data_IF_538259704621
#
_entry.id   IF_538259704621
#
_cell.length_a   1.000
_cell.length_b   1.000
_cell.length_c   1.000
_cell.angle_alpha   90.00
_cell.angle_beta   90.00
_cell.angle_gamma   90.00
#
_symmetry.space_group_name_H-M   'P 1'
#
loop_
_entity.id
_entity.type
_entity.pdbx_description
1 polymer ?
#
# COMPACT_ATOMS: atom_id res chain seq x y z
N UNK A 1 8.80 17.67 -1.46
CA UNK A 1 9.98 16.71 -1.43
C UNK A 1 10.19 15.59 -0.03
N UNK A 2 9.89 16.54 1.19
CA UNK A 2 10.07 15.96 2.15
C UNK A 2 9.10 15.24 2.68
N UNK A 3 7.70 15.65 2.37
CA UNK A 3 6.38 15.18 2.37
C UNK A 3 6.30 14.10 1.57
N UNK A 4 7.02 13.94 0.48
CA UNK A 4 7.29 12.65 -0.31
C UNK A 4 7.80 11.74 0.12
N UNK A 5 9.06 11.86 0.91
CA UNK A 5 9.62 10.89 1.84
C UNK A 5 9.36 10.35 2.74
N UNK A 6 8.10 11.08 3.50
CA UNK A 6 7.30 10.68 4.59
C UNK A 6 6.40 9.78 3.79
N UNK A 7 5.70 9.96 2.89
CA UNK A 7 4.78 9.16 2.22
C UNK A 7 5.40 7.65 1.75
N UNK A 8 6.29 7.89 0.96
CA UNK A 8 7.06 6.66 1.09
C UNK A 8 7.44 5.60 1.60
N UNK A 9 8.23 6.21 3.26
CA UNK A 9 8.60 5.84 4.11
C UNK A 9 7.53 4.47 4.90
N UNK A 10 6.17 5.89 5.11
CA UNK A 10 4.61 5.36 5.66
C UNK A 10 4.57 4.37 4.64
N UNK A 11 4.45 4.05 3.04
CA UNK A 11 3.92 3.25 1.76
C UNK A 11 5.12 1.79 1.97
N UNK A 12 6.26 2.22 2.33
CA UNK A 12 7.28 1.29 2.24
C UNK A 12 6.82 -0.15 3.78
N UNK A 13 6.77 1.06 4.95
CA UNK A 13 6.31 0.54 5.69
C UNK A 13 5.41 -0.23 6.10
N UNK A 14 4.13 0.48 5.54
CA UNK A 14 2.71 -0.19 5.66
C UNK A 14 3.34 -1.65 4.91
N UNK A 15 3.60 -1.40 3.54
CA UNK A 15 3.69 -2.29 2.66
C UNK A 15 4.53 -3.72 3.04
N UNK A 16 5.55 -3.26 3.90
CA UNK A 16 6.12 -4.56 4.43
C UNK A 16 5.69 -4.98 5.64
N UNK A 17 4.84 -4.45 6.71
CA UNK A 17 3.93 -4.66 7.82
C UNK A 17 2.79 -5.47 7.48
N UNK A 18 2.27 -5.13 6.27
CA UNK A 18 1.46 -5.71 5.89
C UNK A 18 1.92 -7.06 5.04
N UNK A 19 2.64 -7.31 4.61
CA UNK A 19 3.37 -8.54 4.10
C UNK A 19 3.50 -9.71 5.54
N UNK A 20 4.16 -8.53 6.63
CA UNK A 20 4.40 -10.17 7.36
C UNK A 20 3.34 -10.50 7.96
N UNK A 21 2.34 -9.16 8.40
CA UNK A 21 1.24 -9.47 8.86
C UNK A 21 0.45 -10.74 8.30
N UNK A 22 0.27 -10.74 6.69
CA UNK A 22 -0.41 -11.60 6.11
C UNK A 22 0.30 -12.98 6.19
N UNK A 23 1.14 -12.71 6.31
CA UNK A 23 2.18 -14.48 6.43
C UNK A 23 2.09 -15.36 7.63
N UNK A 24 2.34 -14.23 9.33
CA UNK A 24 2.24 -14.88 10.50
C UNK A 24 0.93 -15.68 10.71
N UNK A 25 0.88 -16.52 10.73
CA UNK A 25 -0.42 -17.11 11.36
C UNK A 25 -1.07 -16.90 12.84
N UNK A 26 -0.02 -16.33 13.78
CA UNK A 26 -0.68 -15.46 15.24
C UNK A 26 -0.27 -14.59 15.19
N UNK A 27 -1.27 -13.44 15.66
CA UNK A 27 -0.76 -12.18 15.62
C UNK A 27 0.29 -11.56 16.76
N UNK A 28 1.65 -11.98 17.06
CA UNK A 28 2.15 -11.76 17.73
C UNK A 28 2.37 -9.85 17.80
N UNK A 29 2.58 -9.69 19.02
CA UNK A 29 2.48 -8.46 18.79
C UNK A 29 4.21 -7.71 18.42
N UNK A 30 4.24 -7.82 17.37
CA UNK A 30 6.01 -7.16 17.25
C UNK A 30 6.94 -8.45 17.72
N UNK A 31 7.97 -8.48 17.18
CA UNK A 31 9.52 -9.34 17.49
C UNK A 31 8.98 -9.96 19.02
N UNK A 32 9.55 -11.06 19.33
CA UNK A 32 10.07 -11.26 20.80
C UNK A 32 10.89 -10.52 21.58
N UNK A 33 12.03 -10.04 21.05
CA UNK A 33 12.66 -9.18 21.47
C UNK A 33 12.59 -7.70 21.97
N UNK A 34 10.87 -7.39 21.54
CA UNK A 34 10.53 -6.00 22.26
C UNK A 34 9.57 -6.13 23.10
N UNK A 35 9.53 -7.87 23.95
CA UNK A 35 8.77 -8.34 25.04
C UNK A 35 9.12 -7.44 25.83
N UNK A 36 9.10 -7.09 26.57
CA UNK A 36 9.95 -6.57 28.49
C UNK A 36 10.56 -5.20 28.43
N UNK A 37 10.57 -4.59 27.02
CA UNK A 37 11.66 -3.31 26.97
C UNK A 37 10.76 -2.39 27.69
N UNK A 38 11.46 -2.01 28.79
CA UNK A 38 11.05 -0.75 29.57
C UNK A 38 11.42 0.28 29.13
N UNK A 39 10.31 1.32 28.37
CA UNK A 39 10.74 2.57 28.53
C UNK A 39 11.37 3.60 29.01
N UNK A 40 11.52 3.72 30.13
CA UNK A 40 12.16 3.70 31.53
C UNK A 40 13.65 3.52 31.59
N UNK A 41 14.11 2.71 30.70
CA UNK A 41 15.92 2.01 30.79
C UNK A 41 16.35 3.33 30.15
N UNK A 42 15.54 3.59 28.99
CA UNK A 42 15.99 4.87 28.30
C UNK A 42 16.50 5.77 29.40
N UNK A 43 15.67 6.52 30.30
CA UNK A 43 15.67 7.49 30.74
C UNK A 43 16.66 7.67 31.62
N UNK A 44 16.81 6.04 32.63
CA UNK A 44 17.96 5.86 33.70
C UNK A 44 19.33 5.76 33.02
N UNK A 45 19.35 5.12 31.37
CA UNK A 45 20.94 4.91 31.23
C UNK A 45 21.09 6.02 30.21
N UNK A 46 20.39 6.80 29.23
CA UNK A 46 20.66 7.24 28.35
C UNK A 46 22.06 8.57 28.68
N UNK A 47 21.90 9.39 29.72
CA UNK A 47 22.98 10.02 30.38
C UNK A 47 24.24 9.32 30.67
N UNK A 48 24.55 7.94 31.58
CA UNK A 48 25.25 7.39 31.39
C UNK A 48 26.28 6.68 30.43
N UNK A 49 25.59 6.40 29.07
CA UNK A 49 26.05 6.12 28.11
C UNK A 49 26.44 7.40 27.14
N UNK A 50 25.86 8.44 27.12
CA UNK A 50 26.48 9.60 26.32
C UNK A 50 27.67 10.32 26.90
N UNK A 51 27.74 9.91 28.62
CA UNK A 51 29.33 10.28 29.37
C UNK A 51 30.26 9.37 28.86
N UNK A 52 29.63 7.85 28.79
CA UNK A 52 30.52 7.18 28.15
C UNK A 52 31.64 7.43 26.48
N UNK A 53 30.70 7.82 25.41
CA UNK A 53 31.01 7.62 24.04
C UNK A 53 31.72 9.50 24.24
N UNK A 54 30.92 10.14 25.23
CA UNK A 54 32.04 11.49 25.47
C UNK A 54 33.49 11.19 26.19
N UNK A 55 33.68 10.62 27.02
CA UNK A 55 35.13 10.33 27.30
C UNK A 55 36.11 9.28 26.73
N UNK A 56 35.41 9.01 25.21
CA UNK A 56 36.61 8.12 23.84
C UNK A 56 36.16 9.29 23.10
N UNK A 57 35.95 10.20 22.95
CA UNK A 57 35.69 10.45 21.59
C UNK A 57 36.66 11.25 21.03
N UNK A 58 37.81 11.71 22.07
CA UNK A 58 38.81 12.02 21.64
C UNK A 58 40.66 10.87 20.77
N UNK A 59 39.63 9.57 20.78
CA UNK A 59 40.74 8.94 21.07
C UNK A 59 40.02 8.04 19.54
N UNK A 60 39.65 8.77 18.90
CA UNK A 60 38.93 8.71 17.49
C UNK A 60 39.82 8.93 16.46
N UNK A 61 39.73 8.72 15.24
CA UNK A 61 40.93 9.00 14.40
C UNK A 61 39.87 9.34 13.44
N UNK A 62 39.45 10.76 13.05
CA UNK A 62 38.54 11.80 12.30
C UNK A 62 39.57 12.04 10.80
N UNK A 63 38.72 11.54 10.01
CA UNK A 63 39.58 11.68 8.53
C UNK A 63 39.25 13.30 8.21
N UNK A 64 38.06 14.41 8.55
CA UNK A 64 37.59 15.84 8.24
C UNK A 64 37.68 16.05 10.07
N UNK A 65 38.10 17.22 9.31
CA UNK A 65 38.03 18.16 11.23
C UNK A 65 36.15 18.93 11.46
N UNK A 66 35.04 18.48 11.07
CA UNK A 66 33.78 17.89 11.19
C UNK A 66 33.31 17.00 11.78
N UNK A 67 33.96 16.19 11.69
CA UNK A 67 33.22 15.01 11.95
C UNK A 67 33.02 15.04 14.03
N UNK A 68 33.93 15.49 14.25
CA UNK A 68 34.28 15.62 16.07
C UNK A 68 33.34 15.99 16.25
N UNK A 69 32.73 17.24 15.97
CA UNK A 69 32.22 17.95 16.60
C UNK A 69 30.11 17.67 15.53
N UNK A 70 30.37 16.87 14.79
CA UNK A 70 29.33 16.45 14.24
C UNK A 70 28.70 15.43 15.26
N UNK A 71 29.82 14.59 15.66
CA UNK A 71 29.31 13.24 16.48
C UNK A 71 29.15 14.02 17.91
N UNK A 72 29.64 14.92 18.37
CA UNK A 72 29.28 15.64 19.86
C UNK A 72 27.63 16.19 19.57
N UNK A 73 27.66 16.30 18.97
CA UNK A 73 25.63 17.14 18.67
C UNK A 73 25.03 15.88 18.07
N UNK A 74 25.44 14.49 17.68
CA UNK A 74 24.62 13.31 17.67
C UNK A 74 24.38 13.12 18.84
N UNK A 75 25.58 12.92 19.85
CA UNK A 75 25.71 12.30 21.23
C UNK A 75 24.98 13.44 22.01
N UNK A 76 24.88 14.42 21.92
CA UNK A 76 23.94 15.00 22.57
C UNK A 76 22.53 15.36 22.37
N UNK A 77 21.94 15.34 21.23
CA UNK A 77 20.68 15.09 20.50
C UNK A 77 20.14 13.75 20.79
N UNK A 78 21.02 12.41 20.82
CA UNK A 78 20.18 11.22 21.95
C UNK A 78 20.15 11.44 23.25
N UNK A 79 21.38 12.06 23.64
CA UNK A 79 20.97 12.55 24.80
C UNK A 79 19.59 13.15 25.46
N UNK A 80 19.71 14.26 24.53
CA UNK A 80 17.81 14.71 24.52
C UNK A 80 16.52 14.54 24.13
N UNK A 81 17.03 13.20 23.73
CA UNK A 81 15.69 12.23 22.70
C UNK A 81 14.92 12.43 24.52
N UNK A 82 14.16 12.10 23.64
CA UNK A 82 13.20 11.82 24.57
C UNK A 82 12.06 10.80 23.60
N UNK A 83 11.45 9.33 24.29
CA UNK A 83 10.92 8.45 23.37
C UNK A 83 9.69 8.46 23.38
N UNK A 84 9.09 8.60 21.94
CA UNK A 84 7.50 8.27 21.92
C UNK A 84 7.57 9.25 20.62
N UNK A 85 8.15 10.00 20.47
CA UNK A 85 8.73 10.85 18.76
C UNK A 85 7.96 9.56 17.78
N UNK A 86 8.67 8.35 17.62
CA UNK A 86 8.32 7.85 16.71
C UNK A 86 9.85 7.56 15.80
N UNK A 87 10.73 8.47 16.23
CA UNK A 87 11.99 8.75 15.47
C UNK A 87 12.89 9.20 16.30
N UNK A 88 14.12 9.06 16.11
CA UNK A 88 15.17 9.19 16.75
C UNK A 88 16.34 10.40 16.90
N UNK A 89 15.45 11.33 15.87
CA UNK A 89 16.26 12.96 15.77
C UNK A 89 16.52 12.71 14.37
N UNK A 90 16.31 14.52 13.83
CA UNK A 90 16.39 14.51 12.17
C UNK A 90 17.96 14.38 11.80
N UNK A 91 17.36 13.99 10.54
CA UNK A 91 18.34 13.27 9.38
C UNK A 91 19.85 14.12 8.85
N UNK A 92 20.55 14.02 9.95
CA UNK A 92 22.04 14.49 9.33
C UNK A 92 22.43 12.87 8.97
N UNK A 93 23.03 13.24 7.47
CA UNK A 93 23.60 11.77 7.16
C UNK A 93 24.46 11.21 7.76
N UNK A 94 24.98 11.25 8.56
CA UNK A 94 25.89 10.98 9.64
C UNK A 94 25.03 9.99 11.21
N UNK A 95 23.77 10.29 11.63
CA UNK A 95 23.21 9.50 12.31
C UNK A 95 22.49 8.51 11.40
N UNK A 96 22.05 8.69 10.30
CA UNK A 96 21.80 7.35 9.32
C UNK A 96 23.02 6.57 8.98
N UNK A 97 24.19 7.05 8.62
CA UNK A 97 25.02 5.92 8.67
C UNK A 97 25.48 5.34 10.12
N UNK A 98 25.46 6.09 11.53
CA UNK A 98 25.28 5.02 12.42
C UNK A 98 24.69 4.28 12.76
N UNK A 99 23.41 4.34 12.01
CA UNK A 99 22.45 3.54 12.88
C UNK A 99 22.85 2.55 11.85
N UNK A 100 23.05 3.10 10.43
CA UNK A 100 22.72 1.32 9.93
C UNK A 100 24.51 0.86 10.10
N UNK A 101 25.43 1.46 10.95
CA UNK A 101 26.78 0.91 11.63
C UNK A 101 25.97 0.06 12.67
N UNK A 102 25.44 -0.03 13.38
CA UNK A 102 24.33 -0.29 14.24
C UNK A 102 23.99 -1.47 14.37
N UNK A 103 23.31 -1.45 13.36
CA UNK A 103 22.45 -2.82 12.98
C UNK A 103 23.29 -4.24 12.81
N UNK A 104 24.84 -4.01 11.79
CA UNK A 104 25.51 -4.93 11.68
C UNK A 104 26.07 -5.29 13.47
N UNK A 105 26.93 -6.95 13.10
CA UNK A 105 27.33 -6.92 13.92
C UNK A 105 28.33 -6.56 15.00
N UNK A 106 28.65 -6.58 16.77
CA UNK A 106 29.63 -6.56 17.57
C UNK A 106 31.08 -5.61 16.74
N UNK A 107 31.59 -4.63 16.63
CA UNK A 107 32.79 -4.56 16.54
C UNK A 107 33.21 -2.71 15.99
N UNK A 108 34.16 -2.33 15.30
CA UNK A 108 34.37 -0.81 14.73
C UNK A 108 32.75 -0.37 14.36
N UNK A 109 32.19 1.17 14.30
CA UNK A 109 31.02 1.13 13.78
C UNK A 109 32.15 2.30 12.14
N UNK A 110 31.66 1.58 11.22
CA UNK A 110 31.94 3.03 10.35
C UNK A 110 30.79 3.75 9.72
N UNK A 111 31.22 4.92 9.90
CA UNK A 111 30.55 6.14 9.78
C UNK A 111 31.32 6.79 8.54
N UNK A 112 29.93 7.70 7.78
CA UNK A 112 30.13 8.83 7.06
C UNK A 112 29.46 10.11 7.07
N UNK A 113 30.80 10.74 7.30
CA UNK A 113 30.11 12.39 7.00
C UNK A 113 31.52 12.95 6.31
N UNK A 114 30.71 13.42 5.30
CA UNK A 114 32.07 14.27 4.41
C UNK A 114 33.29 13.33 3.68
N UNK A 115 33.61 12.62 4.75
CA UNK A 115 34.59 11.54 4.11
C UNK A 115 34.17 10.06 4.98
N UNK A 116 35.03 8.84 5.16
CA UNK A 116 34.75 7.89 5.78
C UNK A 116 35.54 7.84 7.33
N UNK A 117 35.37 7.40 8.28
CA UNK A 117 35.90 7.28 9.66
C UNK A 117 35.29 6.42 10.44
N UNK A 118 36.31 5.68 11.58
CA UNK A 118 35.78 4.08 12.16
C UNK A 118 35.97 4.80 13.62
N UNK A 119 34.59 4.68 14.00
CA UNK A 119 34.62 4.60 15.78
C UNK A 119 34.65 3.09 16.20
N UNK A 120 35.72 2.89 16.59
CA UNK A 120 36.33 1.95 17.71
C UNK A 120 36.31 2.06 19.35
N UNK A 121 36.39 0.55 19.59
CA UNK A 121 36.54 0.46 21.19
C UNK A 121 35.17 1.08 21.92
N UNK A 122 36.11 1.59 23.13
CA UNK A 122 34.53 1.95 24.60
C UNK A 122 33.50 2.75 23.87
N UNK A 123 34.41 4.16 22.84
CA UNK A 123 33.37 4.64 22.54
C UNK A 123 32.12 4.24 21.95
N UNK A 124 32.96 3.35 20.81
CA UNK A 124 32.19 2.91 19.20
C UNK A 124 31.05 2.21 20.21
N UNK A 125 31.39 1.11 21.49
CA UNK A 125 30.62 -0.18 21.79
C UNK A 125 29.71 1.03 22.74
N UNK A 126 29.91 1.98 23.48
CA UNK A 126 28.64 2.74 23.92
C UNK A 126 27.69 3.43 23.04
N UNK A 127 28.32 4.11 21.79
CA UNK A 127 27.62 4.99 21.02
C UNK A 127 26.55 3.68 20.44
N UNK A 128 27.11 2.58 20.21
CA UNK A 128 26.24 1.57 19.65
C UNK A 128 24.88 1.12 20.77
N UNK A 129 25.64 0.82 21.55
CA UNK A 129 24.48 0.15 22.22
C UNK A 129 23.65 1.40 23.06
N UNK A 130 23.82 3.10 22.64
CA UNK A 130 23.03 3.88 22.91
C UNK A 130 22.00 3.95 22.09
N UNK A 131 22.19 3.64 20.51
CA UNK A 131 21.22 4.16 19.18
C UNK A 131 20.65 2.61 19.51
N UNK A 132 20.72 1.53 20.17
CA UNK A 132 20.29 0.45 19.53
C UNK A 132 19.09 0.47 21.31
N UNK A 133 19.47 0.39 22.32
CA UNK A 133 18.38 1.24 23.49
C UNK A 133 17.53 2.28 22.68
N UNK A 134 18.13 2.96 22.72
CA UNK A 134 17.21 4.48 22.09
C UNK A 134 15.65 3.45 20.65
N UNK A 135 16.32 3.05 19.82
CA UNK A 135 15.58 2.53 18.97
C UNK A 135 14.91 0.94 19.50
N UNK A 136 15.03 0.37 20.66
CA UNK A 136 14.56 -0.64 21.07
C UNK A 136 13.27 -0.06 21.75
N UNK A 137 13.82 0.81 22.67
CA UNK A 137 12.47 1.40 23.15
C UNK A 137 11.60 2.53 22.55
N UNK A 138 11.89 3.32 21.41
CA UNK A 138 11.15 3.87 20.09
C UNK A 138 10.07 2.93 19.27
N UNK A 139 10.81 1.82 19.46
CA UNK A 139 9.47 0.49 18.38
C UNK A 139 8.86 -0.62 19.41
N UNK A 140 9.36 0.05 20.76
CA UNK A 140 8.20 -0.76 22.06
C UNK A 140 7.42 0.22 22.20
N UNK A 141 7.53 1.54 22.35
CA UNK A 141 6.42 3.03 22.36
C UNK A 141 5.60 2.88 21.45
N UNK A 142 6.39 2.75 19.90
CA UNK A 142 5.15 2.58 18.98
C UNK A 142 4.26 1.29 18.80
N UNK A 143 5.12 0.14 19.56
CA UNK A 143 4.23 -1.12 19.58
C UNK A 143 2.71 -0.80 20.65
N UNK A 144 3.59 -0.29 22.18
CA UNK A 144 2.43 0.07 22.91
C UNK A 144 1.24 1.09 22.35
N UNK A 145 1.52 1.70 21.94
CA UNK A 145 0.63 2.87 21.44
C UNK A 145 -0.07 2.01 20.08
N UNK A 146 0.08 1.48 19.78
CA UNK A 146 -0.32 0.70 18.26
C UNK A 146 -1.47 0.00 19.10
N UNK A 147 -1.01 -0.73 20.40
CA UNK A 147 -1.75 -2.02 21.30
C UNK A 147 -2.79 -1.18 22.24
N UNK A 148 -2.40 0.02 22.17
CA UNK A 148 -3.74 0.64 23.09
C UNK A 148 -4.60 1.37 22.12
N UNK A 149 -4.25 1.72 21.04
CA UNK A 149 -5.13 2.34 19.85
C UNK A 149 -6.09 0.88 19.97
N UNK A 150 -5.97 0.05 19.28
CA UNK A 150 -6.27 -1.67 19.06
C UNK A 150 -7.41 -2.26 20.47
N UNK A 151 -6.68 -2.04 21.47
CA UNK A 151 -7.65 -2.35 21.91
C UNK A 151 -9.37 -1.18 22.58
N UNK A 152 -8.93 0.41 22.34
CA UNK A 152 -10.03 1.14 22.51
C UNK A 152 -10.89 0.74 21.13
N UNK A 153 -10.32 0.66 20.22
CA UNK A 153 -10.93 0.34 19.00
C UNK A 153 -11.72 -0.77 19.25
N UNK A 154 -11.58 -1.91 19.54
CA UNK A 154 -11.90 -3.33 19.82
C UNK A 154 -13.24 -3.13 20.85
N UNK A 155 -13.30 -2.27 21.94
CA UNK A 155 -14.61 -1.84 22.66
C UNK A 155 -15.17 -1.00 22.05
N UNK A 156 -14.82 -0.11 21.24
CA UNK A 156 -15.40 0.39 20.12
C UNK A 156 -16.85 -0.16 19.48
N UNK A 157 -15.82 -0.89 18.34
CA UNK A 157 -16.22 -1.63 17.71
C UNK A 157 -17.47 -2.57 18.19
N UNK A 158 -16.79 -3.58 19.27
CA UNK A 158 -17.87 -4.60 20.10
C UNK A 158 -19.17 -3.77 20.42
N UNK A 159 -19.51 -2.73 20.70
CA UNK A 159 -20.33 -1.74 21.46
C UNK A 159 -21.11 -1.55 20.53
N UNK A 160 -20.72 -0.91 19.57
CA UNK A 160 -21.65 -0.70 18.14
C UNK A 160 -22.18 -1.84 17.43
N UNK A 161 -20.96 -2.99 17.18
CA UNK A 161 -22.14 -4.40 16.29
C UNK A 161 -23.52 -4.48 17.97
N UNK A 162 -22.73 -4.49 19.04
CA UNK A 162 -24.21 -4.78 20.03
C UNK A 162 -25.57 -4.00 19.94
N UNK A 163 -24.85 -2.70 20.16
CA UNK A 163 -26.26 -1.81 19.52
C UNK A 163 -26.76 -2.38 18.33
N UNK A 164 -25.73 -2.55 17.48
CA UNK A 164 -27.06 -2.30 15.85
C UNK A 164 -27.55 -4.34 16.36
N UNK A 165 -26.84 -5.22 16.32
CA UNK A 165 -27.75 -6.76 16.81
C UNK A 165 -28.47 -6.70 17.58
N UNK A 166 -28.42 -5.63 18.64
CA UNK A 166 -29.81 -5.89 19.80
C UNK A 166 -31.20 -5.09 19.00
N UNK A 167 -30.99 -4.64 18.19
CA UNK A 167 -32.64 -4.03 17.30
C UNK A 167 -32.28 -5.16 16.03
N UNK A 168 -31.80 -6.17 16.09
CA UNK A 168 -31.87 -7.25 14.66
C UNK A 168 -31.17 -6.24 13.15
N UNK A 169 -30.44 -5.23 13.75
CA UNK A 169 -29.36 -4.52 12.40
C UNK A 169 -28.33 -5.17 12.15
N UNK A 170 -28.06 -4.90 10.65
CA UNK A 170 -26.69 -5.07 10.42
C UNK A 170 -26.16 -4.64 9.35
N UNK A 171 -25.16 -3.73 9.17
CA UNK A 171 -24.32 -2.71 8.45
C UNK A 171 -23.60 -3.05 6.95
N UNK A 172 -23.71 -2.52 6.32
CA UNK A 172 -23.04 -3.10 4.97
C UNK A 172 -22.23 -4.01 5.27
N UNK A 173 -20.83 -4.03 5.79
CA UNK A 173 -19.88 -4.73 6.29
C UNK A 173 -19.90 -5.98 6.94
N UNK A 174 -20.73 -5.78 8.00
CA UNK A 174 -21.21 -7.36 8.28
C UNK A 174 -21.68 -8.26 7.96
N UNK A 175 -22.25 -8.17 6.82
CA UNK A 175 -22.23 -8.80 5.69
C UNK A 175 -21.27 -9.84 5.31
N UNK A 176 -19.87 -8.90 4.93
CA UNK A 176 -19.09 -9.30 4.60
C UNK A 176 -17.95 -10.09 5.61
N UNK A 177 -18.62 -9.48 6.73
CA UNK A 177 -17.32 -10.30 7.56
C UNK A 177 -17.88 -11.27 8.40
N UNK A 178 -19.34 -11.49 8.36
CA UNK A 178 -19.71 -12.47 8.61
C UNK A 178 -19.77 -13.65 7.28
N UNK A 179 -19.71 -13.26 6.31
CA UNK A 179 -19.84 -14.62 5.02
C UNK A 179 -18.24 -15.38 5.25
N UNK A 180 -17.58 -13.86 5.52
CA UNK A 180 -15.90 -14.75 5.65
C UNK A 180 -15.58 -15.05 6.88
N UNK A 181 -16.30 -15.06 7.92
CA UNK A 181 -16.18 -15.46 9.28
C UNK A 181 -16.28 -17.40 9.01
N UNK A 182 -17.03 -17.79 7.51
CA UNK A 182 -17.28 -19.70 7.66
C UNK A 182 -16.24 -20.19 7.42
N UNK A 183 -14.97 -19.33 6.51
CA UNK A 183 -13.70 -20.12 6.36
C UNK A 183 -13.17 -20.54 7.66
N UNK A 184 -12.78 -19.92 8.77
CA UNK A 184 -12.22 -19.66 9.83
C UNK A 184 -12.17 -20.97 11.15
N UNK A 185 -13.32 -21.89 11.14
CA UNK A 185 -13.45 -22.63 11.58
C UNK A 185 -14.23 -23.94 10.99
N UNK A 186 -13.90 -25.15 11.37
CA UNK A 186 -15.12 -26.36 10.95
C UNK A 186 -16.67 -26.29 11.67
N UNK A 187 -16.96 -25.15 12.91
CA UNK A 187 -18.33 -24.93 13.37
C UNK A 187 -18.90 -23.85 11.89
N UNK A 188 -18.05 -22.91 11.60
CA UNK A 188 -18.49 -21.98 10.96
C UNK A 188 -18.79 -22.28 9.41
N UNK A 189 -18.37 -23.51 9.09
CA UNK A 189 -18.43 -24.57 7.95
C UNK A 189 -19.82 -25.16 8.15
N UNK A 190 -20.06 -25.73 8.75
CA UNK A 190 -21.26 -26.70 9.17
C UNK A 190 -22.59 -25.35 9.21
N UNK A 191 -22.11 -24.57 9.68
CA UNK A 191 -23.28 -23.08 9.66
C UNK A 191 -23.50 -22.76 8.38
N UNK A 192 -22.52 -22.42 7.24
CA UNK A 192 -22.90 -22.14 6.02
C UNK A 192 -23.59 -23.35 5.55
N UNK A 193 -22.98 -24.67 5.54
CA UNK A 193 -23.84 -26.13 4.91
C UNK A 193 -25.24 -25.75 5.45
N UNK A 194 -25.35 -25.60 6.65
CA UNK A 194 -27.43 -25.21 6.91
C UNK A 194 -27.98 -24.35 6.37
N UNK A 195 -27.13 -23.09 5.96
CA UNK A 195 -27.90 -22.13 5.20
C UNK A 195 -28.09 -22.24 3.98
N UNK A 196 -27.04 -23.40 3.56
CA UNK A 196 -26.82 -23.21 1.94
C UNK A 196 -28.19 -24.04 1.59
N UNK A 197 -27.94 -24.94 2.16
CA UNK A 197 -29.55 -26.41 2.44
C UNK A 197 -30.37 -25.58 2.55
N UNK A 198 -30.94 -24.76 3.54
CA UNK A 198 -32.15 -24.04 4.05
C UNK A 198 -32.81 -23.29 2.52
N UNK A 199 -31.65 -22.59 2.08
CA UNK A 199 -31.46 -21.45 0.54
C UNK A 199 -31.92 -22.41 -1.11
N UNK A 200 -31.74 -23.82 -0.62
CA UNK A 200 -31.33 -24.43 -1.73
C UNK A 200 -31.16 -23.84 -2.38
N UNK A 201 -29.74 -23.23 -2.51
CA UNK A 201 -29.10 -22.69 -3.18
C UNK A 201 -27.93 -23.63 -3.66
N UNK A 202 -27.62 -23.92 -4.54
CA UNK A 202 -26.42 -24.70 -5.55
C UNK A 202 -26.46 -23.62 -6.12
N UNK A 203 -25.30 -23.26 -6.50
CA UNK A 203 -24.74 -22.35 -7.45
C UNK A 203 -23.42 -23.04 -7.87
N UNK A 204 -23.73 -23.72 -9.25
CA UNK A 204 -22.34 -24.14 -10.10
C UNK A 204 -21.83 -23.72 -10.80
N UNK A 205 -22.37 -22.08 -11.31
CA UNK A 205 -21.66 -21.33 -12.30
C UNK A 205 -21.50 -19.96 -11.56
N UNK A 206 -20.68 -19.38 -11.03
CA UNK A 206 -19.94 -17.98 -10.83
C UNK A 206 -19.68 -17.33 -11.97
N UNK A 207 -20.06 -16.22 -11.97
CA UNK A 207 -19.63 -15.23 -12.66
C UNK A 207 -19.29 -13.70 -11.98
N UNK A 208 -18.19 -13.07 -12.00
CA UNK A 208 -18.17 -12.04 -11.16
C UNK A 208 -17.30 -10.83 -12.01
N UNK A 209 -18.34 -10.21 -12.12
CA UNK A 209 -17.85 -8.82 -13.13
C UNK A 209 -17.26 -7.82 -11.96
N UNK A 210 -16.58 -7.00 -12.73
CA UNK A 210 -15.54 -6.00 -12.00
C UNK A 210 -14.74 -5.82 -11.12
N UNK A 211 -14.20 -7.61 -11.38
CA UNK A 211 -13.50 -8.06 -10.45
C UNK A 211 -12.28 -7.01 -9.58
N UNK A 212 -11.45 -6.21 -10.62
CA UNK A 212 -10.47 -5.39 -9.81
C UNK A 212 -10.97 -4.37 -8.51
N UNK A 213 -12.46 -4.04 -8.71
CA UNK A 213 -12.89 -4.01 -7.28
C UNK A 213 -13.34 -4.69 -6.34
N UNK A 214 -13.53 -5.73 -6.30
CA UNK A 214 -13.41 -6.64 -5.14
C UNK A 214 -12.36 -6.48 -3.90
N UNK A 215 -13.36 -6.77 -2.87
CA UNK A 215 -12.60 -6.30 -1.65
C UNK A 215 -12.29 -8.00 -0.98
N UNK A 216 -10.86 -7.58 -0.24
CA UNK A 216 -10.24 -9.37 -0.10
C UNK A 216 -11.30 -9.88 1.32
N UNK A 217 -12.31 -8.91 1.89
CA UNK A 217 -12.84 -9.76 2.76
C UNK A 217 -14.16 -10.41 1.48
N UNK A 218 -15.03 -9.55 0.87
CA UNK A 218 -15.94 -9.91 0.05
C UNK A 218 -15.16 -11.83 -0.76
N UNK A 219 -14.25 -11.75 -1.21
CA UNK A 219 -13.50 -12.56 -1.68
C UNK A 219 -12.88 -13.92 -1.26
N UNK A 220 -12.85 -13.26 0.27
CA UNK A 220 -12.94 -14.57 1.13
C UNK A 220 -13.93 -15.25 1.53
N UNK A 221 -15.09 -14.37 1.31
CA UNK A 221 -16.87 -14.87 1.64
C UNK A 221 -17.02 -16.24 0.71
N UNK A 222 -16.62 -15.39 -0.68
CA UNK A 222 -17.40 -16.32 -1.86
C UNK A 222 -16.24 -17.15 -2.14
N UNK A 223 -15.20 -17.28 -1.56
CA UNK A 223 -13.83 -18.72 -2.33
C UNK A 223 -14.63 -19.91 -1.81
N UNK A 224 -15.10 -20.46 -0.69
CA UNK A 224 -15.46 -21.45 -0.42
C UNK A 224 -16.24 -21.65 -1.16
N UNK A 225 -17.42 -20.99 -1.60
CA UNK A 225 -18.78 -21.21 -2.70
C UNK A 225 -18.46 -21.41 -4.00
N UNK A 226 -17.11 -20.85 -4.59
CA UNK A 226 -16.26 -20.89 -5.58
C UNK A 226 -15.81 -21.97 -5.94
N UNK A 227 -14.78 -22.24 -4.76
CA UNK A 227 -14.37 -23.98 -4.31
C UNK A 227 -15.43 -24.99 -4.63
N UNK A 228 -16.11 -25.17 -4.02
CA UNK A 228 -16.63 -26.47 -3.93
C UNK A 228 -17.70 -26.25 -4.94
N UNK A 229 -18.08 -25.46 -6.38
CA UNK A 229 -18.57 -25.37 -7.55
C UNK A 229 -17.53 -25.89 -8.26
N UNK A 230 -16.29 -25.45 -8.31
CA UNK A 230 -14.80 -25.64 -9.27
C UNK A 230 -14.44 -27.39 -9.33
N UNK A 231 -14.74 -27.39 -7.75
CA UNK A 231 -14.35 -28.80 -7.28
C UNK A 231 -15.00 -29.83 -7.63
N UNK A 232 -16.22 -29.97 -8.21
CA UNK A 232 -17.05 -31.07 -8.51
C UNK A 232 -16.81 -31.45 -9.65
N UNK A 233 -16.29 -30.72 -10.64
CA UNK A 233 -15.88 -31.21 -11.88
C UNK A 233 -17.14 -30.41 -13.01
N UNK A 234 -18.54 -30.03 -12.54
CA UNK A 234 -19.88 -29.79 -12.81
C UNK A 234 -19.84 -28.43 -12.99
N UNK A 235 -19.23 -27.89 -12.10
CA UNK A 235 -19.41 -25.72 -12.09
C UNK A 235 -17.92 -25.22 -12.88
N UNK A 236 -18.18 -24.32 -12.94
CA UNK A 236 -17.32 -23.16 -13.73
C UNK A 236 -17.35 -21.43 -12.29
N UNK A 237 -15.79 -20.79 -12.99
CA UNK A 237 -15.81 -19.29 -12.40
C UNK A 237 -15.48 -19.00 -14.08
N UNK A 238 -16.12 -17.80 -14.22
CA UNK A 238 -16.07 -16.90 -15.16
C UNK A 238 -15.99 -15.63 -14.45
N UNK A 239 -14.64 -14.85 -14.43
CA UNK A 239 -14.43 -13.23 -14.48
C UNK A 239 -14.05 -12.58 -15.16
N UNK A 240 -14.55 -10.78 -14.89
CA UNK A 240 -14.23 -10.00 -16.19
C UNK A 240 -14.05 -9.08 -15.37
N UNK A 241 -12.82 -8.33 -15.58
CA UNK A 241 -12.38 -7.00 -15.39
C UNK A 241 -11.10 -6.48 -16.04
N UNK A 242 -10.81 -5.02 -15.16
CA UNK A 242 -9.68 -4.70 -15.98
C UNK A 242 -8.61 -3.83 -14.57
N UNK A 243 -7.63 -4.80 -14.53
CA UNK A 243 -6.82 -4.05 -13.83
C UNK A 243 -6.66 -2.39 -13.78
N UNK A 244 -6.20 -1.64 -15.14
CA UNK A 244 -6.20 -0.65 -15.53
C UNK A 244 -7.20 0.39 -14.94
N UNK A 245 -8.68 -0.43 -14.73
CA UNK A 245 -9.78 0.83 -14.18
C UNK A 245 -9.90 0.44 -12.56
N UNK A 246 -9.15 -0.06 -11.73
CA UNK A 246 -9.05 -0.01 -10.74
C UNK A 246 -8.71 1.20 -9.67
N UNK A 247 -10.11 1.73 -9.50
CA UNK A 247 -9.62 3.29 -8.62
C UNK A 247 -10.84 2.94 -7.24
N UNK A 248 -11.00 1.79 -6.99
CA UNK A 248 -12.27 1.95 -5.33
C UNK A 248 -11.02 1.25 -4.62
N UNK A 249 -9.61 1.44 -4.75
CA UNK A 249 -8.74 0.60 -3.85
C UNK A 249 -9.24 1.56 -2.31
N UNK A 250 -8.83 3.05 -2.23
CA UNK A 250 -9.78 3.44 -1.06
C UNK A 250 -11.23 2.92 0.00
N UNK A 251 -12.12 2.15 -1.20
CA UNK A 251 -12.80 1.17 -0.68
C UNK A 251 -12.61 -0.20 0.19
N UNK A 252 -11.28 -0.82 -0.28
CA UNK A 252 -10.69 -1.83 -0.07
C UNK A 252 -10.87 -3.05 -1.20
N UNK A 253 -11.12 -2.36 -2.19
CA UNK A 253 -10.91 -3.18 -3.76
C UNK A 253 -9.47 -3.48 -4.21
N UNK A 254 -9.06 -4.86 -4.46
CA UNK A 254 -7.63 -5.26 -4.08
C UNK A 254 -7.51 -5.75 -5.37
N UNK A 255 -6.75 -5.34 -6.62
CA UNK A 255 -5.87 -5.61 -7.96
C UNK A 255 -5.16 -7.15 -7.90
N UNK A 256 -4.79 -7.27 -6.64
CA UNK A 256 -3.60 -8.50 -6.30
C UNK A 256 -4.74 -9.63 -6.53
N UNK A 257 -5.93 -9.37 -6.27
CA UNK A 257 -6.57 -10.57 -6.29
C UNK A 257 -6.78 -11.79 -7.49
N UNK A 258 -6.34 -10.71 -8.67
CA UNK A 258 -6.21 -11.33 -10.06
C UNK A 258 -5.35 -12.01 -9.90
N UNK A 259 -4.10 -12.54 -9.36
CA UNK A 259 -3.29 -13.27 -9.40
C UNK A 259 -3.42 -14.49 -8.07
N UNK A 260 -3.58 -14.17 -7.40
CA UNK A 260 -4.04 -15.21 -6.51
C UNK A 260 -5.31 -16.02 -7.01
N UNK A 261 -5.99 -15.74 -8.04
CA UNK A 261 -7.08 -16.48 -8.29
C UNK A 261 -5.95 -17.01 -9.56
N UNK A 262 -5.56 -16.33 -10.43
CA UNK A 262 -4.86 -17.01 -11.82
C UNK A 262 -3.82 -18.24 -10.87
N UNK A 263 -3.25 -17.87 -9.63
CA UNK A 263 -2.57 -18.46 -8.88
C UNK A 263 -2.99 -20.28 -8.31
N UNK A 264 -4.66 -19.76 -7.54
CA UNK A 264 -5.02 -20.70 -7.33
C UNK A 264 -5.65 -21.68 -8.08
N UNK A 265 -5.84 -21.11 -9.24
CA UNK A 265 -6.82 -22.25 -9.94
C UNK A 265 -6.03 -22.79 -12.00
N UNK A 266 -4.46 -23.08 -10.95
CA UNK A 266 -3.29 -22.81 -12.41
C UNK A 266 -3.89 -23.79 -12.77
N UNK A 267 -3.90 -24.02 -14.50
CA UNK A 267 -3.96 -24.87 -14.96
C UNK A 267 -5.28 -25.58 -15.65
N UNK A 268 -6.92 -24.70 -14.76
CA UNK A 268 -8.10 -24.97 -14.79
C UNK A 268 -8.85 -23.37 -15.65
N UNK A 269 -7.69 -22.33 -15.53
CA UNK A 269 -8.34 -21.08 -15.98
C UNK A 269 -8.00 -21.01 -17.61
N UNK A 270 -8.45 -20.25 -18.22
CA UNK A 270 -8.37 -19.72 -19.58
C UNK A 270 -8.12 -18.28 -19.56
N UNK A 271 -7.04 -17.59 -19.75
CA UNK A 271 -6.99 -16.11 -19.78
C UNK A 271 -7.03 -15.48 -21.43
N UNK A 272 -8.52 -14.99 -21.44
CA UNK A 272 -8.63 -13.94 -22.56
C UNK A 272 -8.74 -12.56 -22.88
N UNK A 273 -7.44 -11.71 -23.17
CA UNK A 273 -7.34 -10.18 -23.37
C UNK A 273 -8.32 -9.82 -24.51
N UNK A 274 -9.17 -9.16 -24.15
CA UNK A 274 -10.12 -8.44 -24.94
C UNK A 274 -9.53 -7.44 -25.28
N UNK A 275 -8.95 -6.77 -26.51
CA UNK A 275 -8.38 -5.70 -26.90
C UNK A 275 -8.88 -4.99 -28.32
N UNK A 276 -10.39 -5.71 -28.40
CA UNK A 276 -11.29 -5.11 -29.43
C UNK A 276 -11.97 -3.84 -28.47
N UNK A 277 -12.15 -2.69 -29.25
CA UNK A 277 -13.56 -2.25 -28.67
C UNK A 277 -14.20 -2.00 -29.66
N UNK A 278 -15.64 -2.40 -28.83
CA UNK A 278 -17.22 -2.28 -29.53
C UNK A 278 -17.61 -0.68 -28.89
N UNK A 279 -16.87 0.21 -28.70
CA UNK A 279 -17.53 1.27 -28.01
C UNK A 279 -16.90 2.68 -28.50
N UNK A 280 -15.81 2.59 -28.84
CA UNK A 280 -14.87 3.60 -29.13
C UNK A 280 -14.52 3.56 -30.81
N UNK A 281 -14.23 4.71 -31.47
CA UNK A 281 -13.66 4.91 -33.19
C UNK A 281 -12.81 4.75 -32.99
N UNK A 282 -11.72 4.49 -34.53
CA UNK A 282 -10.47 4.93 -34.38
C UNK A 282 -9.60 5.87 -33.54
N UNK A 283 -10.29 6.93 -33.91
CA UNK A 283 -9.15 8.40 -33.55
C UNK A 283 -9.08 8.52 -31.78
N UNK A 284 -10.35 8.15 -31.00
CA UNK A 284 -10.36 8.02 -29.41
C UNK A 284 -9.33 7.35 -29.06
N UNK A 285 -9.24 5.84 -29.48
CA UNK A 285 -8.74 4.84 -29.16
C UNK A 285 -7.06 4.72 -29.63
N UNK A 286 -6.47 5.83 -30.62
CA UNK A 286 -5.28 6.36 -30.62
C UNK A 286 -5.03 7.19 -30.20
N UNK A 287 -5.91 8.16 -29.22
CA UNK A 287 -5.26 9.22 -28.37
C UNK A 287 -4.54 7.99 -27.36
N UNK A 288 -6.20 7.30 -26.59
CA UNK A 288 -5.76 6.31 -25.32
C UNK A 288 -4.30 5.67 -25.59
N UNK A 289 -4.45 4.84 -26.90
CA UNK A 289 -3.30 3.94 -27.20
C UNK A 289 -2.09 4.70 -27.04
N UNK A 290 -1.69 6.15 -27.45
CA UNK A 290 -1.05 7.29 -27.31
C UNK A 290 -0.23 7.45 -26.16
N UNK A 291 -1.26 8.12 -25.06
CA UNK A 291 -1.16 8.19 -23.73
C UNK A 291 -0.66 6.85 -22.46
N UNK A 292 -1.44 6.14 -22.84
CA UNK A 292 -1.48 5.05 -21.91
C UNK A 292 -0.96 3.98 -22.60
N UNK A 293 0.19 3.95 -23.88
CA UNK A 293 1.18 2.73 -24.13
C UNK A 293 2.23 3.82 -24.03
N UNK A 294 2.74 5.02 -23.46
CA UNK A 294 4.00 5.28 -23.74
C UNK A 294 4.22 4.95 -22.17
N UNK A 295 4.99 3.82 -21.91
CA UNK A 295 6.02 3.48 -20.78
C UNK A 295 6.87 4.63 -19.82
N UNK A 296 7.40 5.03 -21.31
CA UNK A 296 8.12 5.99 -20.22
C UNK A 296 7.89 7.41 -19.31
N UNK A 297 6.46 8.17 -20.27
CA UNK A 297 6.17 8.81 -18.98
C UNK A 297 5.17 8.31 -18.22
N UNK A 298 5.02 6.96 -18.48
CA UNK A 298 4.29 6.76 -17.14
C UNK A 298 5.04 6.56 -15.70
N UNK A 299 6.45 6.17 -16.16
CA UNK A 299 7.61 5.76 -15.07
C UNK A 299 7.70 6.73 -14.94
N UNK A 300 8.06 8.27 -15.30
CA UNK A 300 8.28 9.93 -15.06
C UNK A 300 7.14 9.69 -14.15
N UNK A 301 5.63 9.88 -14.13
CA UNK A 301 4.23 10.15 -13.35
C UNK A 301 4.12 9.17 -12.18
N UNK A 302 4.31 7.93 -12.40
CA UNK A 302 4.10 7.24 -11.00
C UNK A 302 5.34 6.35 -10.68
N UNK A 303 6.66 6.68 -10.91
CA UNK A 303 8.29 5.60 -10.51
C UNK A 303 7.71 3.88 -10.59
N UNK A 304 8.21 3.23 -9.82
CA UNK A 304 8.11 2.33 -9.27
C UNK A 304 6.27 1.51 -9.44
N UNK A 305 5.19 2.40 -9.28
CA UNK A 305 4.11 1.67 -9.80
C UNK A 305 3.70 1.39 -11.14
N UNK A 306 4.08 2.14 -12.20
CA UNK A 306 4.10 2.04 -13.50
C UNK A 306 4.85 0.56 -13.90
N UNK A 307 5.40 -0.17 -13.22
CA UNK A 307 5.72 -1.95 -13.77
C UNK A 307 4.55 -2.56 -13.49
N UNK A 308 3.42 -2.02 -12.66
CA UNK A 308 2.23 -2.63 -12.32
C UNK A 308 1.67 -2.64 -13.61
N UNK A 309 1.47 -1.75 -14.46
CA UNK A 309 1.30 -1.11 -15.87
C UNK A 309 1.10 -2.31 -16.93
N UNK A 310 0.08 -3.01 -16.84
CA UNK A 310 0.19 -3.89 -18.60
C UNK A 310 -0.85 -3.20 -19.39
N UNK A 311 0.09 -2.92 -20.34
CA UNK A 311 -0.74 -2.26 -21.42
C UNK A 311 -0.66 -3.21 -22.87
N UNK A 312 -1.96 -3.14 -23.87
CA UNK A 312 -1.90 -4.09 -24.99
C UNK A 312 -2.81 -2.90 -25.76
N UNK A 313 -2.39 -2.19 -27.05
CA UNK A 313 -2.70 -1.40 -27.85
C UNK A 313 -4.44 -2.32 -27.58
N UNK A 314 -5.59 -1.04 -27.92
CA UNK A 314 -6.72 -1.44 -28.37
C UNK A 314 -7.34 -1.01 -29.79
N UNK A 315 -8.02 -1.75 -30.53
CA UNK A 315 -8.64 -1.41 -31.54
C UNK A 315 -10.05 -1.50 -31.97
N UNK A 316 -10.88 -0.58 -33.06
CA UNK A 316 -11.93 -0.87 -33.06
C UNK A 316 -12.20 -1.92 -33.53
N UNK A 317 -13.71 -2.55 -33.34
CA UNK A 317 -14.74 -3.59 -33.76
C UNK A 317 -14.68 -2.77 -35.67
N UNK A 318 -14.94 -3.83 -36.16
CA UNK A 318 -14.82 -3.38 -37.55
C UNK A 318 -16.03 -3.02 -37.57
N UNK A 319 -17.03 -2.90 -37.09
CA UNK A 319 -18.50 -1.47 -37.89
C UNK A 319 -18.07 -0.17 -37.04
N UNK A 320 -17.05 -0.24 -36.23
CA UNK A 320 -16.61 1.08 -35.41
C UNK A 320 -15.59 1.82 -36.20
N UNK A 321 -15.01 0.97 -37.36
CA UNK A 321 -13.44 1.31 -38.28
C UNK A 321 -14.20 2.13 -39.41
N UNK A 322 -15.26 1.82 -39.78
CA UNK A 322 -15.83 2.56 -41.01
C UNK A 322 -15.41 3.40 -41.13
N UNK A 323 -15.49 4.51 -42.15
CA UNK A 323 -15.27 5.77 -42.56
C UNK A 323 -16.29 6.70 -42.16
N UNK A 324 -17.49 6.50 -41.90
CA UNK A 324 -18.93 6.98 -41.71
C UNK A 324 -19.40 7.15 -40.01
N UNK A 325 -18.02 6.21 -39.21
CA UNK A 325 -17.98 6.26 -37.60
C UNK A 325 -16.71 6.57 -37.29
N UNK A 326 -16.58 8.17 -38.19
CA UNK A 326 -15.32 8.42 -37.26
C UNK A 326 -15.38 9.29 -35.79
N UNK A 327 -14.51 9.92 -35.23
CA UNK A 327 -15.27 11.03 -34.05
C UNK A 327 -13.43 11.38 -33.52
N UNK A 328 -13.30 12.68 -33.00
CA UNK A 328 -12.13 13.05 -32.42
C UNK A 328 -11.58 13.41 -31.20
N UNK A 329 -10.18 13.29 -30.94
CA UNK A 329 -10.09 12.95 -29.56
C UNK A 329 -8.36 13.90 -29.61
N UNK A 330 -8.45 14.70 -28.59
CA UNK A 330 -6.90 15.61 -28.65
C UNK A 330 -6.91 15.87 -27.63
N UNK A 331 -5.19 16.04 -27.07
CA UNK A 331 -4.24 16.68 -25.94
C UNK A 331 -3.95 17.83 -25.82
N UNK A 332 -4.41 18.99 -25.37
CA UNK A 332 -3.70 19.94 -25.81
C UNK A 332 -3.32 20.77 -24.57
N UNK A 333 -2.04 21.23 -24.45
CA UNK A 333 -1.68 21.93 -23.69
C UNK A 333 -0.81 22.92 -23.43
N UNK A 334 -2.06 24.24 -23.00
CA UNK A 334 -2.63 25.56 -23.24
C UNK A 334 -1.66 26.40 -21.70
N UNK A 335 -0.27 26.97 -22.53
CA UNK A 335 0.20 27.91 -21.32
C UNK A 335 -0.79 28.81 -20.68
N UNK A 336 -0.59 29.27 -19.61
CA UNK A 336 -1.00 30.51 -19.05
C UNK A 336 -2.69 30.23 -17.89
N UNK A 337 -3.50 31.25 -17.78
CA UNK A 337 -4.56 31.09 -16.81
C UNK A 337 -5.53 30.35 -17.01
N UNK A 338 -6.62 30.21 -16.18
CA UNK A 338 -7.55 29.52 -16.49
C UNK A 338 -8.50 29.90 -17.50
N UNK A 339 -8.58 31.34 -17.37
CA UNK A 339 -9.13 32.40 -18.48
C UNK A 339 -9.15 31.46 -20.42
N UNK A 340 -7.66 31.71 -20.21
CA UNK A 340 -7.13 31.59 -21.61
C UNK A 340 -7.29 30.02 -22.10
N UNK A 341 -7.36 28.72 -20.93
CA UNK A 341 -7.91 27.65 -21.67
C UNK A 341 -9.55 27.96 -21.52
N UNK A 342 -10.09 28.54 -20.85
CA UNK A 342 -11.71 28.38 -21.17
C UNK A 342 -11.96 28.60 -22.65
N UNK A 343 -11.20 30.30 -23.08
CA UNK A 343 -11.13 30.47 -24.33
C UNK A 343 -10.74 29.40 -25.72
N UNK A 344 -9.67 28.97 -25.31
CA UNK A 344 -9.11 27.82 -25.78
C UNK A 344 -10.58 26.84 -26.32
N UNK A 345 -10.73 25.92 -24.64
CA UNK A 345 -11.73 25.10 -25.15
C UNK A 345 -13.44 25.51 -25.94
N UNK A 346 -13.72 27.08 -25.35
CA UNK A 346 -14.89 27.62 -26.25
C UNK A 346 -15.10 27.26 -27.72
N UNK A 347 -13.61 27.85 -28.19
CA UNK A 347 -12.90 27.55 -30.20
C UNK A 347 -12.94 26.68 -30.34
N UNK A 348 -12.38 25.84 -29.29
CA UNK A 348 -12.19 23.52 -30.31
C UNK A 348 -13.76 23.67 -30.29
N UNK A 349 -14.74 23.94 -28.85
CA UNK A 349 -16.03 23.58 -29.16
C UNK A 349 -17.26 24.23 -30.27
N UNK A 350 -16.20 25.27 -30.82
CA UNK A 350 -17.12 25.73 -32.14
C UNK A 350 -16.47 25.49 -33.39
N UNK A 351 -15.04 24.71 -33.41
CA UNK A 351 -14.63 23.90 -34.48
C UNK A 351 -14.97 22.47 -34.63
N UNK A 352 -15.44 22.12 -33.53
CA UNK A 352 -16.17 20.35 -33.29
C UNK A 352 -17.67 21.02 -33.91
N UNK A 353 -18.09 22.20 -34.38
CA UNK A 353 -19.64 22.25 -34.51
C UNK A 353 -20.43 21.93 -33.59
N UNK A 354 -19.97 21.96 -32.10
CA UNK A 354 -21.03 21.68 -30.66
C UNK A 354 -21.62 22.62 -30.78
N UNK A 355 -23.25 22.84 -30.94
CA UNK A 355 -24.78 23.27 -31.14
C UNK A 355 -25.03 23.94 -32.47
N UNK A 356 -24.30 23.38 -33.45
CA UNK A 356 -24.33 23.95 -34.70
C UNK A 356 -24.95 22.68 -35.78
N UNK A 357 -24.08 21.25 -34.94
CA UNK A 357 -24.49 19.82 -35.85
C UNK A 357 -25.52 19.40 -34.31
N UNK A 358 -26.36 18.41 -35.41
CA UNK A 358 -27.07 17.78 -34.59
C UNK A 358 -26.26 16.57 -34.04
N UNK A 359 -26.35 17.03 -32.39
CA UNK A 359 -25.09 15.93 -31.85
C UNK A 359 -26.44 15.26 -30.62
N UNK A 360 -26.06 14.29 -30.44
CA UNK A 360 -26.26 13.84 -28.70
C UNK A 360 -25.28 14.10 -27.71
N UNK A 361 -25.75 14.32 -26.55
CA UNK A 361 -24.78 14.53 -25.77
C UNK A 361 -24.76 13.23 -24.59
N UNK A 362 -24.03 12.53 -23.80
CA UNK A 362 -24.50 12.15 -22.96
C UNK A 362 -23.64 12.58 -21.73
N UNK A 363 -24.36 13.35 -20.81
CA UNK A 363 -23.63 13.31 -19.30
C UNK A 363 -23.70 12.37 -18.32
N UNK A 364 -22.01 11.67 -18.18
CA UNK A 364 -21.52 10.63 -17.31
C UNK A 364 -21.68 12.36 -15.99
N UNK A 365 -22.43 11.44 -15.05
CA UNK A 365 -22.28 12.32 -13.86
C UNK A 365 -21.92 11.28 -12.53
#
# INVERSE_FOLDING_TARGET
>A
KEEQGVLEGLRGFVKGWQGGFRTSGHLEWGPPFLAGVMLEDWQKQKHEMAGRVMRGIEGIEYTDKRQRAALEKVVTALADHTIGSGSLGGASGLMESLMKSSASANGPMHARHYKDFIIAGPAGDALRDMIRLAARCEMAAALHRTRAVREVVSVYDSRCENGLRKRGMLGFDDVKILMGGWVKSEDARLRREAVDFRLDARHEHWLLDEFQDTSRADWTGLLPLIDEAAGEGEGSIFIVGDRKQAIYAWRGGEVGLFDEVIGRYRGGIEIEPMAESWRSCPEVLALVNTVCGDTATLRELFGDAAAAWEWQEHFPAKPLAAPEKSGEARVEVVEGKIEERLERLVALLKELGVGERPMTCGVLV
#
